data_IF_011266264463
#
_entry.id   IF_011266264463
#
_cell.length_a   1.000
_cell.length_b   1.000
_cell.length_c   1.000
_cell.angle_alpha   90.00
_cell.angle_beta   90.00
_cell.angle_gamma   90.00
#
_symmetry.space_group_name_H-M   'P 1'
#
loop_
_entity.id
_entity.type
_entity.pdbx_description
1 polymer ?
#
# COMPACT_ATOMS: atom_id res chain seq x y z
N UNK A 1 13.16 97.15 0.55
CA UNK A 1 12.40 97.54 2.16
C UNK A 1 14.32 96.61 2.27
N UNK A 2 15.06 97.54 3.11
CA UNK A 2 16.40 97.12 3.40
C UNK A 2 15.90 96.90 5.14
N UNK A 3 15.78 95.37 5.07
CA UNK A 3 16.09 94.98 6.41
C UNK A 3 17.28 95.28 7.29
N UNK A 4 16.90 95.99 8.54
CA UNK A 4 18.03 96.36 9.84
C UNK A 4 18.45 95.00 10.55
N UNK A 5 19.91 95.23 11.00
CA UNK A 5 20.21 94.34 11.36
C UNK A 5 19.20 93.64 12.90
N UNK A 6 18.84 94.23 13.51
CA UNK A 6 17.92 94.33 14.66
C UNK A 6 16.69 93.78 14.38
N UNK A 7 16.34 93.69 13.45
CA UNK A 7 14.98 92.71 12.91
C UNK A 7 15.20 91.88 12.83
N UNK A 8 16.43 91.45 12.59
CA UNK A 8 17.14 90.11 11.20
C UNK A 8 17.26 89.16 13.14
N UNK A 9 17.18 89.86 14.15
CA UNK A 9 18.39 88.99 15.13
C UNK A 9 17.16 88.98 15.71
N UNK A 10 15.79 89.10 15.72
CA UNK A 10 14.40 88.88 16.25
C UNK A 10 13.60 87.89 15.73
N UNK A 11 14.21 88.10 14.07
CA UNK A 11 13.39 87.03 13.43
C UNK A 11 14.41 85.49 13.51
N UNK A 12 15.43 85.90 13.74
CA UNK A 12 16.30 84.08 14.10
C UNK A 12 15.70 83.97 14.96
N UNK A 13 15.48 84.27 16.13
CA UNK A 13 14.84 83.15 17.21
C UNK A 13 13.87 82.66 16.99
N UNK A 14 12.85 82.87 16.22
CA UNK A 14 11.48 82.32 15.81
C UNK A 14 11.66 81.13 14.93
N UNK A 15 12.65 81.47 13.47
CA UNK A 15 12.78 80.89 12.82
C UNK A 15 14.12 79.07 13.35
N UNK A 16 14.75 79.43 14.04
CA UNK A 16 15.31 78.43 14.65
C UNK A 16 14.31 77.79 15.68
N UNK A 17 13.30 78.04 16.39
CA UNK A 17 12.46 77.42 16.71
C UNK A 17 11.58 76.50 15.82
N UNK A 18 11.41 76.95 15.15
CA UNK A 18 10.42 76.33 13.70
C UNK A 18 11.39 75.54 13.15
N UNK A 19 12.45 75.31 12.89
CA UNK A 19 13.53 75.00 12.15
C UNK A 19 13.83 73.68 13.43
N UNK A 20 13.69 73.96 14.82
CA UNK A 20 14.24 72.95 15.73
C UNK A 20 12.37 71.68 15.91
N UNK A 21 11.36 72.41 15.36
CA UNK A 21 9.94 71.66 15.65
C UNK A 21 10.07 70.39 14.41
N UNK A 22 10.37 70.92 13.27
CA UNK A 22 10.51 70.40 12.02
C UNK A 22 11.45 69.56 12.07
N UNK A 23 12.78 69.83 12.42
CA UNK A 23 13.30 68.64 13.15
C UNK A 23 13.49 67.64 13.80
N UNK A 24 12.54 67.72 14.64
CA UNK A 24 11.77 66.74 16.25
C UNK A 24 10.49 66.17 15.31
N UNK A 25 10.29 66.91 14.11
CA UNK A 25 9.02 65.97 13.54
C UNK A 25 9.32 64.89 12.39
N UNK A 26 10.95 65.09 11.80
CA UNK A 26 11.03 64.13 10.88
C UNK A 26 11.86 63.40 11.84
N UNK A 27 12.24 63.45 13.03
CA UNK A 27 13.11 62.39 13.88
C UNK A 27 12.07 61.50 14.21
N UNK A 28 10.53 61.87 14.81
CA UNK A 28 9.36 60.99 14.87
C UNK A 28 9.30 59.93 13.89
N UNK A 29 8.92 60.44 12.72
CA UNK A 29 8.53 59.85 11.52
C UNK A 29 9.74 59.08 11.05
N UNK A 30 11.06 59.43 11.29
CA UNK A 30 11.89 58.43 10.81
C UNK A 30 12.16 57.06 11.53
N UNK A 31 12.11 57.50 12.95
CA UNK A 31 11.66 56.33 14.03
C UNK A 31 10.86 55.56 14.09
N UNK A 32 9.62 56.26 13.66
CA UNK A 32 8.35 55.45 12.69
C UNK A 32 8.25 54.31 11.66
N UNK A 33 8.99 55.17 10.93
CA UNK A 33 9.09 53.90 9.40
C UNK A 33 9.89 53.21 10.13
N UNK A 34 11.20 53.24 10.73
CA UNK A 34 12.33 52.24 11.01
C UNK A 34 11.56 51.00 12.21
N UNK A 35 10.63 51.48 12.82
CA UNK A 35 9.97 50.61 13.54
C UNK A 35 9.46 49.72 12.68
N UNK A 36 7.97 50.20 11.66
CA UNK A 36 7.47 49.52 11.10
C UNK A 36 8.55 48.68 9.74
N UNK A 37 9.67 48.96 9.44
CA UNK A 37 10.23 48.37 8.31
C UNK A 37 10.99 47.26 9.76
N UNK A 38 11.11 47.14 10.98
CA UNK A 38 11.74 46.01 12.01
C UNK A 38 10.44 45.26 11.87
N UNK A 39 9.15 45.61 11.99
CA UNK A 39 8.17 44.74 12.33
C UNK A 39 7.49 43.96 10.98
N UNK A 40 7.98 44.46 9.83
CA UNK A 40 7.51 43.85 8.33
C UNK A 40 8.61 42.95 8.35
N UNK A 41 10.14 42.72 8.71
CA UNK A 41 11.30 41.82 8.61
C UNK A 41 11.29 40.97 9.79
N UNK A 42 10.47 41.41 10.85
CA UNK A 42 10.26 40.37 11.64
C UNK A 42 8.97 39.56 11.41
N UNK A 43 7.79 39.99 11.02
CA UNK A 43 7.18 38.67 10.17
C UNK A 43 7.19 38.19 9.56
N UNK A 44 8.09 38.90 8.08
CA UNK A 44 8.60 37.67 7.07
C UNK A 44 9.55 36.12 7.42
N UNK A 45 10.33 36.87 8.78
CA UNK A 45 11.12 36.09 9.05
C UNK A 45 10.11 34.88 9.96
N UNK A 46 9.30 35.27 10.70
CA UNK A 46 8.35 34.47 11.17
C UNK A 46 7.33 33.57 10.36
N UNK A 47 6.65 34.26 8.92
CA UNK A 47 6.40 33.47 7.69
C UNK A 47 7.30 32.54 7.07
N UNK A 48 8.32 32.23 7.09
CA UNK A 48 9.30 32.02 6.74
C UNK A 48 9.50 30.59 7.31
N UNK A 49 9.92 30.54 8.41
CA UNK A 49 9.93 29.79 9.94
C UNK A 49 9.24 28.89 10.03
N UNK A 50 7.78 29.78 9.49
CA UNK A 50 6.77 28.63 9.35
C UNK A 50 6.32 27.75 8.38
N UNK A 51 6.48 28.45 7.64
CA UNK A 51 7.05 27.50 6.14
C UNK A 51 7.78 26.46 5.96
N UNK A 52 9.06 27.24 6.95
CA UNK A 52 9.81 25.53 6.36
C UNK A 52 8.89 24.22 7.71
N UNK A 53 9.10 24.36 8.60
CA UNK A 53 8.22 23.70 9.61
C UNK A 53 7.20 23.31 8.92
N UNK A 54 6.48 23.17 8.38
CA UNK A 54 5.07 23.37 7.11
C UNK A 54 5.44 22.26 6.57
N UNK A 55 6.44 22.62 6.16
CA UNK A 55 7.38 21.57 4.53
C UNK A 55 8.10 20.61 5.23
N UNK A 56 8.12 20.57 6.60
CA UNK A 56 9.06 19.32 7.36
C UNK A 56 7.95 18.65 7.71
N UNK A 57 6.60 19.14 8.20
CA UNK A 57 5.80 18.37 8.47
C UNK A 57 4.91 17.39 7.18
N UNK A 58 4.87 18.04 5.87
CA UNK A 58 4.49 17.54 5.19
C UNK A 58 5.43 16.41 3.98
N UNK A 59 6.57 16.43 4.31
CA UNK A 59 7.59 15.77 4.29
C UNK A 59 7.49 14.61 5.12
N UNK A 60 7.31 14.76 6.03
CA UNK A 60 7.79 13.52 6.80
C UNK A 60 6.13 12.52 6.93
N UNK A 61 4.80 13.54 6.85
CA UNK A 61 3.23 12.65 6.31
C UNK A 61 3.92 12.33 4.41
N UNK A 62 4.15 12.47 3.99
CA UNK A 62 4.71 12.27 2.42
C UNK A 62 5.33 10.61 3.03
N UNK A 63 6.52 10.90 3.27
CA UNK A 63 7.44 9.72 3.87
C UNK A 63 6.56 8.46 4.20
N UNK A 64 5.67 8.91 5.23
CA UNK A 64 4.93 7.99 6.46
C UNK A 64 4.12 7.65 5.54
N UNK A 65 3.28 8.01 4.13
CA UNK A 65 2.31 8.00 3.37
C UNK A 65 2.73 6.85 2.62
N UNK A 66 4.43 6.95 1.98
CA UNK A 66 5.01 5.97 0.87
C UNK A 66 5.46 4.44 2.03
N UNK A 67 5.37 4.50 3.07
CA UNK A 67 5.22 3.23 3.85
C UNK A 67 3.96 2.58 4.29
N UNK A 68 3.01 3.46 4.22
CA UNK A 68 1.47 3.51 4.25
C UNK A 68 0.40 2.63 3.40
N UNK A 69 1.41 2.70 2.18
CA UNK A 69 0.44 2.01 1.09
C UNK A 69 1.09 0.60 0.86
N UNK A 70 -0.56 -0.01 1.64
CA UNK A 70 -0.80 -1.46 1.49
C UNK A 70 0.17 -3.07 2.50
N UNK A 71 0.09 -2.35 3.95
CA UNK A 71 0.25 -3.60 4.62
C UNK A 71 -1.09 -4.53 4.40
N UNK A 72 -2.33 -4.07 3.88
CA UNK A 72 -3.14 -5.13 4.24
C UNK A 72 -3.12 -6.34 3.20
N UNK A 73 -2.84 -6.03 2.01
CA UNK A 73 -2.90 -6.59 1.08
C UNK A 73 -1.53 -7.82 1.21
N UNK A 74 -0.51 -6.90 1.65
CA UNK A 74 1.00 -8.23 1.96
C UNK A 74 0.53 -8.93 3.22
N UNK A 75 0.40 -8.47 3.94
CA UNK A 75 -0.26 -9.12 5.00
C UNK A 75 -1.70 -10.25 4.92
N UNK A 76 -2.51 -9.90 4.14
CA UNK A 76 -3.04 -10.97 3.44
C UNK A 76 -2.74 -11.96 2.61
N UNK A 77 -1.74 -11.67 1.62
CA UNK A 77 -0.59 -12.33 1.10
C UNK A 77 0.23 -13.72 1.54
N UNK A 78 0.65 -12.77 2.98
CA UNK A 78 1.37 -13.55 3.65
C UNK A 78 0.35 -14.93 5.31
N UNK A 79 -0.57 -13.81 5.51
CA UNK A 79 -1.41 -15.13 6.10
C UNK A 79 -1.77 -16.36 5.11
N UNK A 80 -1.85 -16.40 3.66
CA UNK A 80 -2.16 -17.47 2.88
C UNK A 80 -0.84 -18.04 2.61
N UNK A 81 0.29 -17.46 3.09
CA UNK A 81 1.65 -18.12 2.69
C UNK A 81 1.84 -18.58 1.26
N UNK A 82 1.64 -17.55 0.59
CA UNK A 82 1.30 -17.21 -1.35
C UNK A 82 3.00 -16.59 -1.20
N UNK A 83 3.42 -16.32 -0.35
CA UNK A 83 4.96 -15.39 -0.46
C UNK A 83 6.19 -16.80 -0.49
N UNK A 84 6.81 -16.97 -1.16
CA UNK A 84 8.06 -17.98 -1.27
C UNK A 84 8.20 -19.06 -2.17
N UNK A 85 8.96 -20.09 -2.24
CA UNK A 85 9.05 -20.65 -3.21
C UNK A 85 8.50 -21.95 -2.48
N UNK A 86 7.99 -22.68 -4.21
CA UNK A 86 6.60 -23.55 -4.03
C UNK A 86 7.09 -24.98 -3.31
N UNK A 87 6.41 -24.94 -2.36
CA UNK A 87 7.17 -26.16 -0.94
C UNK A 87 6.10 -26.97 -1.56
N UNK A 88 6.27 -27.87 -2.70
CA UNK A 88 5.93 -29.02 -3.35
C UNK A 88 5.37 -30.50 -2.58
N UNK A 89 5.98 -30.39 -1.38
CA UNK A 89 5.76 -31.05 -0.47
C UNK A 89 4.45 -31.09 0.09
N UNK A 90 4.31 -29.36 0.52
CA UNK A 90 3.51 -29.28 1.69
C UNK A 90 1.63 -29.13 1.03
N UNK A 91 1.72 -28.82 -0.17
CA UNK A 91 0.44 -29.26 -1.12
C UNK A 91 0.54 -30.63 -1.06
N UNK A 92 1.30 -31.28 -1.34
CA UNK A 92 0.57 -33.00 -1.36
C UNK A 92 0.50 -33.46 0.14
N UNK A 93 0.76 -32.89 1.45
CA UNK A 93 0.59 -33.41 2.48
C UNK A 93 -0.67 -32.47 2.69
N UNK A 94 -1.15 -31.70 2.40
CA UNK A 94 -2.35 -30.95 2.35
C UNK A 94 -3.38 -31.92 1.41
N UNK A 95 -3.63 -31.93 0.23
CA UNK A 95 -4.14 -33.27 -0.36
C UNK A 95 -4.31 -34.32 0.47
N UNK A 96 -3.27 -35.59 0.65
CA UNK A 96 -3.47 -36.20 1.28
C UNK A 96 -4.20 -35.71 3.17
N UNK A 97 -4.16 -34.99 3.17
CA UNK A 97 -4.54 -34.34 5.14
C UNK A 97 -6.34 -34.61 4.66
N UNK A 98 -6.80 -33.38 3.60
CA UNK A 98 -7.94 -33.60 2.82
C UNK A 98 -9.02 -34.79 2.53
N UNK A 99 -7.97 -35.31 1.88
CA UNK A 99 -8.74 -36.82 1.56
C UNK A 99 -8.85 -37.78 2.54
N UNK A 100 -7.85 -37.58 3.68
CA UNK A 100 -8.13 -38.65 4.98
C UNK A 100 -9.53 -38.24 5.85
N UNK A 101 -9.12 -36.66 5.93
CA UNK A 101 -10.63 -35.66 7.11
C UNK A 101 -12.20 -36.22 6.08
N UNK A 102 -12.22 -36.05 4.59
CA UNK A 102 -13.24 -36.28 4.07
C UNK A 102 -13.73 -37.61 3.63
N UNK A 103 -13.17 -38.72 3.97
CA UNK A 103 -12.78 -40.33 3.81
C UNK A 103 -12.97 -39.99 2.07
N UNK A 104 -12.36 -39.48 0.99
CA UNK A 104 -12.60 -39.42 -0.02
C UNK A 104 -12.54 -40.56 -0.73
N UNK A 105 -12.95 -41.32 -1.73
CA UNK A 105 -12.78 -42.85 -1.57
C UNK A 105 -11.85 -43.04 -3.13
N UNK A 106 -11.77 -42.09 -4.04
CA UNK A 106 -10.18 -42.28 -4.58
C UNK A 106 -10.00 -40.44 -5.57
N UNK A 107 -9.01 -40.32 -5.13
CA UNK A 107 -8.40 -39.02 -5.66
C UNK A 107 -7.26 -39.17 -6.00
N UNK A 108 -6.82 -38.66 -7.28
CA UNK A 108 -5.11 -38.79 -8.01
C UNK A 108 -5.23 -37.59 -7.96
N UNK A 109 -3.42 -37.22 -8.20
CA UNK A 109 -3.34 -35.84 -8.38
C UNK A 109 -2.49 -35.80 -9.43
N UNK A 110 -2.22 -35.01 -10.36
CA UNK A 110 -0.76 -34.73 -11.11
C UNK A 110 -0.30 -33.28 -11.11
N UNK A 111 0.66 -32.48 -10.54
CA UNK A 111 1.07 -31.40 -11.00
C UNK A 111 2.43 -31.52 -11.83
N UNK A 112 2.23 -30.01 -12.83
CA UNK A 112 3.09 -29.87 -14.04
C UNK A 112 4.14 -29.04 -13.17
N UNK A 113 4.98 -28.99 -13.99
CA UNK A 113 6.07 -28.04 -13.67
C UNK A 113 5.90 -26.57 -13.62
N UNK A 114 6.49 -25.82 -12.59
CA UNK A 114 6.48 -24.35 -12.36
C UNK A 114 6.42 -23.47 -13.38
N UNK A 115 6.02 -22.45 -13.76
CA UNK A 115 5.99 -21.94 -15.17
C UNK A 115 5.68 -20.29 -14.56
N UNK A 116 6.40 -19.28 -15.17
CA UNK A 116 6.60 -17.92 -15.22
C UNK A 116 5.26 -17.58 -15.90
N UNK A 117 4.41 -16.98 -14.69
CA UNK A 117 3.05 -16.26 -15.58
C UNK A 117 3.00 -14.87 -15.71
N UNK A 118 3.83 -14.22 -14.52
CA UNK A 118 3.84 -12.73 -15.25
C UNK A 118 5.32 -12.29 -14.34
N UNK A 119 6.07 -11.38 -14.96
CA UNK A 119 7.02 -10.41 -13.72
C UNK A 119 6.42 -8.90 -14.02
N UNK A 120 6.01 -8.78 -13.13
CA UNK A 120 5.81 -7.68 -12.87
C UNK A 120 6.77 -6.40 -12.65
N UNK A 121 7.38 -5.82 -13.30
CA UNK A 121 8.42 -4.60 -12.78
C UNK A 121 7.49 -3.40 -12.09
N UNK A 122 8.25 -3.51 -10.55
CA UNK A 122 7.76 -2.56 -9.73
C UNK A 122 8.66 -2.17 -8.98
N UNK A 123 8.60 -0.83 -8.30
CA UNK A 123 9.64 -0.82 -7.10
C UNK A 123 9.07 -0.49 -5.90
N UNK A 124 8.78 -1.16 -4.67
CA UNK A 124 10.77 -0.99 -4.68
C UNK A 124 11.29 -2.39 -5.68
N UNK A 125 10.19 -3.54 -5.89
CA UNK A 125 11.25 -4.91 -5.96
C UNK A 125 10.56 -5.47 -7.21
N UNK A 126 11.25 -5.91 -7.65
CA UNK A 126 10.79 -7.01 -9.04
C UNK A 126 9.69 -7.88 -8.33
N UNK A 127 8.47 -8.00 -8.74
CA UNK A 127 7.38 -9.30 -8.26
C UNK A 127 7.38 -10.04 -9.19
N UNK A 128 7.78 -11.74 -9.50
CA UNK A 128 7.91 -12.66 -9.96
C UNK A 128 6.70 -13.48 -9.74
N UNK A 129 5.52 -13.77 -10.72
CA UNK A 129 4.12 -14.98 -10.50
C UNK A 129 4.75 -15.70 -10.99
N UNK A 130 4.63 -17.15 -10.07
CA UNK A 130 4.62 -18.16 -10.80
C UNK A 130 3.64 -18.64 -10.64
N UNK A 131 3.12 -19.97 -11.60
CA UNK A 131 2.20 -21.31 -12.01
C UNK A 131 2.45 -22.17 -12.19
N UNK A 132 1.69 -23.13 -10.95
CA UNK A 132 2.22 -24.76 -11.61
C UNK A 132 0.66 -25.20 -11.19
N UNK A 133 0.37 -25.49 -13.12
CA UNK A 133 -0.78 -26.63 -12.90
C UNK A 133 -1.00 -27.60 -12.12
N UNK A 134 -2.56 -28.14 -11.80
CA UNK A 134 -2.63 -29.09 -11.15
C UNK A 134 -3.66 -29.66 -11.87
N UNK A 135 -3.52 -31.14 -12.43
CA UNK A 135 -4.94 -32.08 -12.49
C UNK A 135 -5.21 -33.06 -11.25
N UNK A 136 -6.70 -32.62 -11.14
CA UNK A 136 -7.00 -33.75 -9.61
C UNK A 136 -8.23 -34.16 -10.19
N UNK A 137 -8.32 -35.30 -10.21
CA UNK A 137 -9.55 -36.87 -10.77
C UNK A 137 -9.93 -37.10 -8.92
N UNK A 138 -10.90 -36.86 -9.00
CA UNK A 138 -12.12 -37.17 -7.88
C UNK A 138 -12.82 -38.33 -8.31
N UNK A 139 -13.20 -39.35 -7.00
CA UNK A 139 -14.69 -40.37 -7.36
C UNK A 139 -15.39 -39.71 -6.25
N UNK A 140 -16.65 -39.26 -6.37
CA UNK A 140 -17.38 -39.27 -5.42
C UNK A 140 -18.78 -39.49 -5.26
N UNK A 141 -19.53 -39.29 -4.03
CA UNK A 141 -20.37 -39.78 -4.21
C UNK A 141 -21.59 -38.84 -4.06
N UNK A 142 -21.40 -37.37 -4.27
CA UNK A 142 -22.26 -36.34 -4.15
C UNK A 142 -21.04 -35.15 -4.76
N UNK A 143 -22.44 -34.59 -5.54
CA UNK A 143 -21.51 -33.10 -5.64
C UNK A 143 -21.26 -31.98 -4.86
N UNK A 144 -21.29 -32.09 -3.32
CA UNK A 144 -21.25 -31.34 -2.52
C UNK A 144 -19.78 -31.88 -1.92
N UNK A 145 -19.19 -32.84 -1.75
CA UNK A 145 -17.96 -33.19 -1.98
C UNK A 145 -17.10 -32.59 -2.55
N UNK A 146 -17.18 -32.34 -3.92
CA UNK A 146 -16.09 -31.55 -5.02
C UNK A 146 -16.32 -30.04 -3.91
N UNK A 147 -17.24 -29.55 -3.78
CA UNK A 147 -17.53 -28.27 -3.11
C UNK A 147 -16.77 -28.15 -1.77
N UNK A 148 -16.56 -29.01 -1.28
CA UNK A 148 -16.07 -29.22 -0.19
C UNK A 148 -14.67 -29.59 -0.16
N UNK A 149 -13.97 -30.29 -1.15
CA UNK A 149 -12.50 -30.35 -1.38
C UNK A 149 -12.00 -29.11 -1.81
N UNK A 150 -12.66 -28.32 -2.81
CA UNK A 150 -12.33 -26.78 -3.17
C UNK A 150 -12.47 -26.01 -2.26
N UNK A 151 -13.24 -26.10 -1.21
CA UNK A 151 -12.92 -25.11 -0.11
C UNK A 151 -12.01 -25.54 0.90
N UNK A 152 -11.97 -26.59 1.61
CA UNK A 152 -10.37 -27.35 2.45
C UNK A 152 -9.19 -26.90 1.77
N UNK A 153 -9.30 -27.13 0.39
CA UNK A 153 -7.81 -26.79 -0.43
C UNK A 153 -7.72 -25.27 -0.58
N UNK A 154 -8.71 -24.76 -0.60
CA UNK A 154 -7.81 -23.24 -0.58
C UNK A 154 -7.57 -22.66 0.78
N UNK A 155 -8.06 -23.53 1.38
CA UNK A 155 -8.23 -22.84 3.16
C UNK A 155 -6.75 -23.39 3.75
N UNK A 156 -6.49 -24.26 2.80
CA UNK A 156 -4.96 -25.16 3.45
C UNK A 156 -3.84 -24.22 3.74
N UNK A 157 -3.91 -23.15 2.89
CA UNK A 157 -2.96 -21.76 3.08
C UNK A 157 -1.55 -22.20 2.62
N UNK A 158 -1.49 -22.78 1.67
CA UNK A 158 0.01 -23.14 1.28
C UNK A 158 0.24 -22.16 0.07
N UNK A 159 -0.79 -21.99 -0.89
CA UNK A 159 -0.90 -21.57 -2.10
C UNK A 159 -1.73 -20.77 -2.38
N UNK A 160 -2.13 -19.75 -3.49
CA UNK A 160 -3.31 -19.34 -4.17
C UNK A 160 -3.93 -20.17 -5.05
N UNK A 161 -4.63 -21.04 -4.58
CA UNK A 161 -5.53 -22.00 -5.23
C UNK A 161 -6.56 -21.23 -6.00
N UNK A 162 -6.51 -21.68 -7.84
CA UNK A 162 -7.51 -21.09 -8.77
C UNK A 162 -7.95 -22.05 -9.91
N UNK A 163 -8.99 -22.27 -9.36
CA UNK A 163 -9.52 -23.40 -10.30
C UNK A 163 -10.30 -22.95 -11.60
N UNK A 164 -9.42 -23.37 -12.71
CA UNK A 164 -9.53 -23.21 -13.88
C UNK A 164 -10.96 -23.66 -14.97
N UNK A 165 -10.94 -25.02 -14.48
CA UNK A 165 -12.44 -25.77 -14.68
C UNK A 165 -12.25 -27.13 -13.92
N UNK A 166 -13.55 -27.40 -14.08
CA UNK A 166 -14.05 -28.89 -13.22
C UNK A 166 -15.05 -29.30 -14.52
N UNK A 167 -14.42 -30.46 -14.60
CA UNK A 167 -16.11 -31.08 -15.80
C UNK A 167 -15.98 -32.20 -14.34
N UNK A 168 -17.30 -33.08 -14.90
CA UNK A 168 -18.24 -33.66 -13.42
C UNK A 168 -18.77 -34.22 -14.92
N UNK A 169 -18.48 -35.77 -14.78
CA UNK A 169 -19.45 -36.69 -15.78
C UNK A 169 -20.17 -37.74 -14.26
N UNK A 170 -21.17 -38.39 -14.80
CA UNK A 170 -22.22 -39.42 -14.23
C UNK A 170 -21.73 -40.86 -14.62
N UNK A 171 -20.97 -41.62 -13.68
CA UNK A 171 -20.43 -42.79 -13.46
C UNK A 171 -20.95 -44.00 -13.22
N UNK A 172 -22.28 -44.22 -12.56
CA UNK A 172 -23.10 -44.98 -12.17
C UNK A 172 -24.70 -44.43 -12.65
N UNK A 173 -25.33 -45.70 -12.60
CA UNK A 173 -26.31 -45.96 -12.86
C UNK A 173 -27.58 -45.65 -11.76
N UNK A 174 -28.93 -45.15 -11.59
CA UNK A 174 -29.68 -45.06 -10.11
C UNK A 174 -29.18 -46.48 -9.07
N UNK A 175 -29.37 -46.27 -8.10
CA UNK A 175 -28.93 -46.83 -6.91
C UNK A 175 -30.05 -48.35 -6.86
N UNK A 176 -30.01 -49.66 -7.48
CA UNK A 176 -30.91 -50.61 -6.95
C UNK A 176 -30.30 -51.25 -5.82
N UNK A 177 -29.71 -50.41 -4.99
CA UNK A 177 -29.61 -50.89 -3.18
C UNK A 177 -28.31 -50.60 -2.29
N UNK A 178 -28.22 -51.00 -1.56
CA UNK A 178 -27.12 -50.13 -0.34
C UNK A 178 -25.67 -50.18 -0.45
N UNK A 179 -25.03 -50.35 -1.73
CA UNK A 179 -23.79 -50.30 -1.61
C UNK A 179 -23.16 -48.81 -2.14
N UNK A 180 -22.50 -48.44 -1.50
CA UNK A 180 -21.15 -46.92 -1.39
C UNK A 180 -20.54 -47.19 -2.56
N UNK A 181 -20.72 -46.79 -3.48
CA UNK A 181 -19.98 -46.82 -4.90
C UNK A 181 -20.19 -45.20 -5.38
N UNK A 182 -19.43 -44.72 -5.92
CA UNK A 182 -18.53 -43.16 -6.47
C UNK A 182 -19.82 -43.18 -8.16
N UNK A 183 -21.00 -42.03 -8.32
CA UNK A 183 -22.30 -41.96 -8.46
C UNK A 183 -20.97 -40.87 -9.79
N UNK A 184 -20.20 -39.91 -9.46
CA UNK A 184 -19.78 -39.36 -9.87
C UNK A 184 -18.27 -39.18 -10.23
N UNK A 185 -17.31 -38.62 -11.36
CA UNK A 185 -16.08 -38.07 -11.23
C UNK A 185 -16.09 -37.28 -11.46
N UNK A 186 -15.11 -36.38 -11.04
CA UNK A 186 -14.87 -34.86 -11.40
C UNK A 186 -13.25 -34.98 -11.92
N UNK A 187 -12.95 -34.18 -12.81
CA UNK A 187 -11.53 -34.01 -13.66
C UNK A 187 -11.36 -32.35 -13.55
N UNK A 188 -10.81 -31.63 -12.43
CA UNK A 188 -10.30 -30.81 -12.24
C UNK A 188 -8.66 -30.04 -12.50
N UNK A 189 -8.80 -28.85 -13.50
CA UNK A 189 -7.81 -28.26 -13.37
C UNK A 189 -7.72 -27.11 -12.48
N UNK A 190 -6.47 -26.81 -11.73
CA UNK A 190 -6.44 -26.17 -10.93
C UNK A 190 -4.61 -25.19 -10.98
N UNK A 191 -4.81 -23.87 -10.99
CA UNK A 191 -3.07 -23.07 -10.64
C UNK A 191 -2.86 -23.09 -9.44
N UNK A 192 -1.79 -23.46 -8.89
CA UNK A 192 -0.76 -22.84 -7.73
C UNK A 192 -0.34 -22.02 -8.19
N UNK A 193 -0.53 -20.67 -7.51
CA UNK A 193 -0.07 -19.35 -7.93
C UNK A 193 0.72 -19.05 -6.41
N UNK A 194 2.21 -18.65 -6.63
CA UNK A 194 3.19 -18.41 -5.79
C UNK A 194 3.85 -17.52 -6.11
N UNK A 195 4.21 -16.19 -5.42
CA UNK A 195 4.64 -15.04 -5.50
C UNK A 195 5.94 -14.57 -5.03
N UNK A 196 6.87 -14.70 -5.66
CA UNK A 196 8.02 -14.90 -5.11
C UNK A 196 8.54 -13.34 -5.00
N UNK A 197 8.96 -12.58 -4.28
CA UNK A 197 10.09 -11.10 -4.25
C UNK A 197 11.41 -11.59 -3.99
N UNK A 198 12.05 -11.11 -5.57
CA UNK A 198 13.78 -10.89 -4.91
C UNK A 198 13.99 -9.97 -4.38
N UNK A 199 13.62 -8.79 -3.82
CA UNK A 199 14.36 -7.97 -2.94
C UNK A 199 14.61 -8.39 -1.29
N UNK A 200 13.56 -9.29 -1.04
CA UNK A 200 13.05 -9.75 0.75
C UNK A 200 14.63 -10.94 0.41
N UNK A 201 15.03 -11.54 -0.50
CA UNK A 201 16.15 -12.25 -0.39
C UNK A 201 17.73 -11.57 -0.09
N UNK A 202 18.07 -10.35 0.25
CA UNK A 202 19.03 -9.70 0.68
C UNK A 202 19.13 -9.62 1.84
#
# INVERSE_FOLDING_TARGET
MTLTREELRKLLLPGLAALALVAAGAGLVWGAQQSVRSALLRLAAAEADRRESTERLTRIAEEEREVKEKPDVYQQLKQLNILGEEHRLEWADAITRIRTQRELLDLRYRVDRQKLLISAPGKPANVDFYASTMKVELALLHEEDLLRFLADLRASGNAYYSVKQCLITRTGQAATGASIVPRLRADCEIDLITIIDRAAKR
#
